data_IF_573845202531
#
_entry.id   IF_573845202531
#
_cell.length_a   1.000
_cell.length_b   1.000
_cell.length_c   1.000
_cell.angle_alpha   90.00
_cell.angle_beta   90.00
_cell.angle_gamma   90.00
#
_symmetry.space_group_name_H-M   'P 1'
#
loop_
_entity.id
_entity.type
_entity.pdbx_description
1 polymer ?
#
# COMPACT_ATOMS: atom_id res chain seq x y z
N UNK A 1 -20.22 40.23 26.89
CA UNK A 1 -20.63 40.99 27.67
C UNK A 1 -21.97 41.06 28.85
N UNK A 2 -22.85 39.89 28.35
CA UNK A 2 -23.82 39.22 29.18
C UNK A 2 -23.58 38.94 30.61
N UNK A 3 -22.22 38.48 30.89
CA UNK A 3 -21.89 37.93 32.19
C UNK A 3 -21.46 38.60 33.28
N UNK A 4 -21.42 40.02 32.54
CA UNK A 4 -20.52 40.83 33.39
C UNK A 4 -20.90 41.53 35.23
N UNK A 5 -23.20 41.81 34.26
CA UNK A 5 -23.79 42.35 35.49
C UNK A 5 -24.52 41.08 35.98
N UNK A 6 -24.45 40.10 36.15
CA UNK A 6 -24.71 39.20 37.00
C UNK A 6 -23.61 38.75 38.03
N UNK A 7 -22.11 38.73 37.28
CA UNK A 7 -21.53 38.68 38.29
C UNK A 7 -21.24 39.55 39.58
N UNK A 8 -21.34 40.90 39.18
CA UNK A 8 -21.10 42.09 40.32
C UNK A 8 -22.21 41.89 41.16
N UNK A 9 -23.53 41.55 40.80
CA UNK A 9 -24.74 41.16 41.69
C UNK A 9 -24.55 40.30 42.44
N UNK A 10 -23.90 39.54 41.86
CA UNK A 10 -23.65 38.01 42.80
C UNK A 10 -22.47 38.55 43.85
N UNK A 11 -21.09 39.15 43.78
CA UNK A 11 -20.22 39.58 44.56
C UNK A 11 -20.88 40.86 45.58
N UNK A 12 -21.94 41.56 45.44
CA UNK A 12 -22.69 42.56 46.10
C UNK A 12 -23.54 41.79 46.87
N UNK A 13 -23.86 40.33 46.71
CA UNK A 13 -24.53 40.22 47.37
C UNK A 13 -24.18 38.95 48.48
N UNK A 14 -22.32 39.39 48.84
CA UNK A 14 -21.56 38.26 49.57
C UNK A 14 -21.57 36.84 49.48
N UNK A 15 -22.16 36.41 48.13
CA UNK A 15 -22.06 34.80 47.57
C UNK A 15 -20.66 34.97 47.10
N UNK A 16 -20.48 33.42 47.46
CA UNK A 16 -19.03 33.03 46.75
C UNK A 16 -18.69 32.70 45.15
N UNK A 17 -18.40 33.26 44.37
CA UNK A 17 -18.62 33.29 42.71
C UNK A 17 -16.96 32.25 42.46
N UNK A 18 -17.88 31.43 41.70
CA UNK A 18 -16.23 30.48 40.78
C UNK A 18 -16.65 30.91 39.45
N UNK A 19 -15.37 31.27 38.71
CA UNK A 19 -15.21 30.92 37.12
C UNK A 19 -14.15 30.69 36.54
N UNK A 20 -14.29 29.76 35.23
CA UNK A 20 -12.74 29.45 34.80
C UNK A 20 -12.93 30.50 33.74
N UNK A 21 -11.97 31.22 33.39
CA UNK A 21 -11.65 31.16 31.91
C UNK A 21 -10.05 31.14 31.31
N UNK A 22 -10.45 31.39 29.66
CA UNK A 22 -9.36 31.26 29.00
C UNK A 22 -8.66 32.49 28.99
N UNK A 23 -7.27 32.48 28.21
CA UNK A 23 -6.35 33.84 28.53
C UNK A 23 -5.36 33.31 27.23
N UNK A 24 -5.76 34.09 26.53
CA UNK A 24 -4.42 33.89 24.60
C UNK A 24 -3.41 35.35 24.87
N UNK A 25 -2.50 34.81 25.10
CA UNK A 25 -1.13 36.21 25.04
C UNK A 25 -1.38 36.45 23.96
N UNK A 26 -1.15 37.85 23.84
CA UNK A 26 -0.91 38.91 22.24
C UNK A 26 0.06 38.03 21.58
N UNK A 27 1.31 37.81 22.33
CA UNK A 27 2.71 38.11 21.51
C UNK A 27 3.34 36.40 21.24
N UNK A 28 3.06 35.97 22.76
CA UNK A 28 3.33 34.44 22.39
C UNK A 28 2.75 33.38 21.97
N UNK A 29 1.07 34.02 21.88
CA UNK A 29 -0.12 33.04 21.31
C UNK A 29 -0.31 32.32 22.46
N UNK A 30 0.50 31.93 23.56
CA UNK A 30 0.10 31.16 24.59
C UNK A 30 -1.17 31.10 25.40
N UNK A 31 -1.58 29.90 25.28
CA UNK A 31 -3.16 29.66 25.83
C UNK A 31 -3.14 29.35 27.41
N UNK A 32 -3.48 29.93 28.31
CA UNK A 32 -3.19 29.86 29.78
C UNK A 32 -5.18 29.49 30.22
N UNK A 33 -5.46 28.65 31.32
CA UNK A 33 -6.24 28.84 31.99
C UNK A 33 -6.31 28.89 33.71
N UNK A 34 -6.86 30.06 34.06
CA UNK A 34 -7.50 30.23 35.59
C UNK A 34 -8.52 30.05 35.47
N UNK A 35 -8.52 29.30 37.22
CA UNK A 35 -9.77 29.02 38.57
C UNK A 35 -10.00 30.37 39.31
N UNK A 36 -11.03 31.06 39.52
CA UNK A 36 -11.07 32.27 39.87
C UNK A 36 -11.93 31.94 41.01
N UNK A 37 -11.89 32.36 42.12
CA UNK A 37 -12.77 32.33 43.16
C UNK A 37 -12.69 33.57 43.86
N UNK A 38 -13.99 34.50 43.92
CA UNK A 38 -13.83 35.50 44.63
C UNK A 38 -15.16 35.96 45.53
N UNK A 39 -15.13 36.11 46.50
CA UNK A 39 -15.84 36.01 48.08
C UNK A 39 -15.89 37.92 48.61
N UNK A 40 -16.84 38.03 48.54
CA UNK A 40 -17.22 38.94 48.92
C UNK A 40 -17.36 39.08 50.84
N UNK A 41 -16.90 40.05 51.43
CA UNK A 41 -17.27 40.14 52.90
C UNK A 41 -16.98 41.36 53.63
N UNK A 42 -18.05 41.69 54.44
CA UNK A 42 -18.15 43.34 55.47
C UNK A 42 -17.20 43.27 56.18
N UNK A 43 -16.36 44.11 56.45
CA UNK A 43 -15.07 44.27 57.19
C UNK A 43 -15.70 46.09 57.38
N UNK A 44 -15.79 46.20 58.68
CA UNK A 44 -16.06 47.88 59.22
C UNK A 44 -16.67 48.91 58.41
N UNK A 45 -17.89 47.96 58.00
CA UNK A 45 -19.13 48.39 57.45
C UNK A 45 -18.82 48.95 55.70
N UNK A 46 -17.63 48.33 55.53
CA UNK A 46 -17.36 48.33 53.96
C UNK A 46 -16.79 46.82 53.13
N UNK A 47 -17.86 46.72 52.05
CA UNK A 47 -17.65 45.25 51.39
C UNK A 47 -16.35 45.32 50.99
N UNK A 48 -15.21 44.47 51.64
CA UNK A 48 -13.78 44.17 50.19
C UNK A 48 -14.39 42.78 50.15
N UNK A 49 -13.43 42.51 49.06
CA UNK A 49 -13.79 40.92 47.66
C UNK A 49 -11.94 40.88 48.05
N UNK A 50 -12.10 39.57 48.22
CA UNK A 50 -10.93 38.62 48.23
C UNK A 50 -10.90 38.13 46.88
N UNK A 51 -10.25 38.57 46.05
CA UNK A 51 -9.98 37.22 44.75
C UNK A 51 -8.78 36.38 44.88
N UNK A 52 -9.26 34.92 44.69
CA UNK A 52 -8.49 33.96 44.37
C UNK A 52 -8.09 33.78 43.26
N UNK A 53 -7.31 33.52 42.30
CA UNK A 53 -6.66 33.28 40.72
C UNK A 53 -5.64 32.02 40.71
N UNK A 54 -6.12 30.89 40.67
CA UNK A 54 -5.16 29.52 40.05
C UNK A 54 -5.05 29.33 38.70
N UNK A 55 -3.33 29.23 38.73
CA UNK A 55 -3.15 29.11 37.04
C UNK A 55 -3.76 27.38 37.02
N UNK A 56 -4.09 26.73 36.34
CA UNK A 56 -4.54 25.62 36.01
C UNK A 56 -4.49 25.01 34.88
N UNK A 57 -3.35 25.89 34.04
CA UNK A 57 -2.94 25.59 32.76
C UNK A 57 -2.01 24.20 32.28
N UNK A 58 -1.44 23.69 33.40
CA UNK A 58 -0.73 22.42 33.48
C UNK A 58 -1.67 21.35 33.73
N UNK A 59 -2.53 21.43 34.80
CA UNK A 59 -3.65 20.64 34.56
C UNK A 59 -4.98 20.40 33.68
N UNK A 60 -4.86 21.52 33.14
CA UNK A 60 -6.19 21.27 31.23
C UNK A 60 -4.88 20.59 30.48
N UNK A 61 -3.88 21.07 30.03
CA UNK A 61 -3.12 20.66 29.40
C UNK A 61 -2.51 18.98 29.27
N UNK A 62 -2.49 18.24 31.00
CA UNK A 62 -2.14 17.17 31.32
C UNK A 62 -3.98 16.39 31.05
N UNK A 63 -4.59 16.78 31.37
CA UNK A 63 -6.10 16.51 31.12
C UNK A 63 -6.35 16.39 29.79
N UNK A 64 -5.99 17.56 29.14
CA UNK A 64 -6.22 17.15 27.34
C UNK A 64 -5.49 15.76 26.83
N UNK A 65 -4.50 15.93 27.15
CA UNK A 65 -3.62 15.25 26.36
C UNK A 65 -3.97 13.56 27.34
N UNK A 66 -4.23 13.57 28.36
CA UNK A 66 -4.47 12.38 28.84
C UNK A 66 -6.28 11.99 27.98
N UNK A 67 -7.00 13.10 27.70
CA UNK A 67 -8.34 12.67 27.08
C UNK A 67 -8.25 12.07 25.66
N UNK A 68 -7.20 13.08 25.24
CA UNK A 68 -6.42 12.53 23.74
C UNK A 68 -6.08 10.88 23.65
N UNK A 69 -5.02 10.70 24.42
CA UNK A 69 -3.95 8.94 24.88
C UNK A 69 -5.24 8.25 24.89
N UNK A 70 -6.11 8.46 25.75
CA UNK A 70 -7.83 7.44 26.12
C UNK A 70 -8.30 7.37 24.63
N UNK A 71 -8.30 8.11 23.79
CA UNK A 71 -9.27 8.47 22.75
C UNK A 71 -8.90 7.72 21.61
N UNK A 72 -7.41 7.67 21.51
CA UNK A 72 -6.58 7.01 20.72
C UNK A 72 -6.28 5.72 20.84
N UNK A 73 -5.81 5.24 22.39
CA UNK A 73 -5.59 3.98 22.81
C UNK A 73 -7.51 3.40 22.66
N UNK A 74 -9.11 3.78 22.84
CA UNK A 74 -10.36 3.40 22.37
C UNK A 74 -10.22 2.96 21.47
N UNK A 75 -9.86 3.74 20.29
CA UNK A 75 -9.94 3.92 19.01
C UNK A 75 -8.75 2.72 18.32
N UNK A 76 -7.86 2.17 18.93
CA UNK A 76 -6.87 1.48 18.55
C UNK A 76 -7.36 -0.07 18.90
N UNK A 77 -8.02 -0.11 20.55
CA UNK A 77 -8.98 -1.15 20.95
C UNK A 77 -9.95 -1.58 20.24
N UNK A 78 -10.42 -0.94 19.39
CA UNK A 78 -11.77 -0.86 18.28
C UNK A 78 -11.49 -1.75 17.55
N UNK A 79 -10.58 -1.03 16.78
CA UNK A 79 -9.24 -1.60 15.58
C UNK A 79 -9.57 -2.82 15.79
N UNK A 80 -8.25 -3.29 16.71
CA UNK A 80 -7.79 -4.71 17.30
C UNK A 80 -8.92 -6.05 17.22
N UNK A 81 -10.06 -5.35 17.77
CA UNK A 81 -10.97 -6.57 18.26
C UNK A 81 -12.38 -6.45 17.02
N UNK A 82 -12.34 -5.32 16.38
CA UNK A 82 -13.00 -5.45 14.95
C UNK A 82 -12.29 -6.48 13.90
N UNK A 83 -10.89 -6.79 14.50
CA UNK A 83 -10.08 -7.57 13.42
C UNK A 83 -9.68 -8.86 13.80
N UNK A 84 -9.81 -9.36 14.96
CA UNK A 84 -10.36 -10.30 15.59
C UNK A 84 -11.59 -11.04 15.29
N UNK A 85 -12.45 -10.27 15.46
CA UNK A 85 -13.70 -10.43 14.64
C UNK A 85 -13.64 -11.30 13.15
N UNK A 86 -13.55 -10.25 11.95
CA UNK A 86 -13.38 -10.13 10.67
C UNK A 86 -12.12 -11.20 10.70
N UNK A 87 -11.42 -11.67 11.08
CA UNK A 87 -10.36 -12.81 10.98
C UNK A 87 -10.99 -14.28 11.25
N UNK A 88 -11.41 -14.42 12.89
CA UNK A 88 -12.24 -15.70 13.00
C UNK A 88 -13.06 -16.32 11.90
N UNK A 89 -14.03 -14.89 11.31
CA UNK A 89 -15.17 -15.43 10.21
C UNK A 89 -14.09 -15.71 8.94
N UNK A 90 -13.41 -14.71 8.17
CA UNK A 90 -12.13 -15.04 7.70
C UNK A 90 -11.33 -16.57 7.45
N UNK A 91 -10.95 -17.15 8.97
CA UNK A 91 -10.48 -17.98 8.65
C UNK A 91 -11.56 -19.75 8.68
N UNK A 92 -12.69 -19.21 9.43
CA UNK A 92 -13.62 -20.22 9.55
C UNK A 92 -14.61 -20.71 8.02
N UNK A 93 -14.56 -19.71 7.13
CA UNK A 93 -15.04 -19.81 6.01
C UNK A 93 -14.41 -20.93 5.45
N UNK A 94 -12.98 -20.76 4.59
CA UNK A 94 -12.14 -21.91 3.83
C UNK A 94 -12.30 -23.18 4.63
N UNK A 95 -11.87 -22.88 6.60
CA UNK A 95 -11.68 -24.21 7.01
C UNK A 95 -13.42 -25.14 6.88
N UNK A 96 -14.22 -24.61 7.14
CA UNK A 96 -15.84 -25.45 6.64
C UNK A 96 -15.85 -25.72 4.86
N UNK A 97 -15.10 -24.64 4.14
CA UNK A 97 -15.17 -25.03 2.58
C UNK A 97 -14.36 -26.55 2.82
N UNK A 98 -13.01 -26.67 3.31
CA UNK A 98 -12.29 -27.55 3.24
C UNK A 98 -13.22 -28.73 3.55
N UNK A 99 -13.50 -28.84 4.66
CA UNK A 99 -14.53 -29.90 5.83
C UNK A 99 -15.34 -30.84 4.70
N UNK A 100 -16.04 -29.44 4.40
CA UNK A 100 -17.71 -29.97 3.64
C UNK A 100 -16.74 -30.41 2.06
N UNK A 101 -15.95 -29.88 1.51
CA UNK A 101 -15.65 -30.20 0.25
C UNK A 101 -14.74 -32.18 0.54
N UNK A 102 -14.33 -31.92 1.17
CA UNK A 102 -13.71 -33.31 2.06
C UNK A 102 -14.39 -34.49 2.14
N UNK A 103 -16.01 -33.79 2.91
CA UNK A 103 -17.38 -34.55 3.38
C UNK A 103 -17.63 -35.26 2.11
N UNK A 104 -17.73 -34.27 0.77
CA UNK A 104 -18.51 -34.39 -0.34
C UNK A 104 -17.73 -35.31 -1.22
N UNK A 105 -16.37 -35.35 -1.29
CA UNK A 105 -15.17 -36.46 -1.44
C UNK A 105 -15.66 -37.62 -1.32
N UNK A 106 -15.34 -37.88 0.44
CA UNK A 106 -15.98 -39.27 1.13
C UNK A 106 -17.02 -39.65 0.03
N UNK A 107 -18.20 -39.00 0.26
CA UNK A 107 -19.41 -39.69 0.03
C UNK A 107 -19.74 -39.95 -1.38
N UNK A 108 -18.78 -39.50 -2.43
CA UNK A 108 -19.19 -39.74 -3.69
C UNK A 108 -17.38 -40.44 -3.81
N UNK A 109 -17.26 -40.99 -3.36
CA UNK A 109 -15.75 -42.15 -3.57
C UNK A 109 -15.56 -42.82 -4.83
N UNK A 110 -17.12 -43.07 -5.55
CA UNK A 110 -16.92 -43.94 -6.27
C UNK A 110 -17.11 -42.85 -8.12
N UNK A 111 -17.36 -41.87 -7.42
CA UNK A 111 -17.15 -40.69 -8.83
C UNK A 111 -16.36 -39.70 -8.75
N UNK A 112 -15.01 -40.15 -9.70
CA UNK A 112 -13.74 -39.91 -9.88
C UNK A 112 -13.23 -38.35 -10.42
N UNK A 113 -14.38 -38.10 -11.28
CA UNK A 113 -14.68 -37.07 -12.02
C UNK A 113 -15.01 -35.59 -10.19
N UNK A 114 -16.03 -36.30 -9.95
CA UNK A 114 -16.21 -35.39 -8.71
C UNK A 114 -15.49 -35.08 -7.01
N UNK A 115 -14.80 -36.53 -7.31
CA UNK A 115 -14.14 -36.35 -5.97
C UNK A 115 -12.88 -35.64 -6.65
N UNK A 116 -12.12 -35.61 -8.20
CA UNK A 116 -11.15 -34.91 -8.55
C UNK A 116 -11.45 -33.08 -8.14
N UNK A 117 -12.49 -33.27 -8.45
CA UNK A 117 -13.40 -31.43 -8.66
C UNK A 117 -13.13 -31.14 -6.62
N UNK A 118 -13.52 -31.93 -6.07
CA UNK A 118 -13.71 -31.61 -4.30
C UNK A 118 -12.72 -31.43 -4.01
N UNK A 119 -11.34 -32.33 -4.01
CA UNK A 119 -10.10 -32.45 -4.09
C UNK A 119 -9.41 -31.01 -4.32
N UNK A 120 -9.85 -30.45 -5.55
CA UNK A 120 -9.07 -28.97 -5.89
C UNK A 120 -9.51 -28.10 -5.24
N UNK A 121 -10.82 -28.08 -5.15
CA UNK A 121 -11.65 -26.94 -4.37
C UNK A 121 -11.19 -26.79 -2.72
N UNK A 122 -10.68 -27.98 -2.30
CA UNK A 122 -10.14 -28.47 -0.80
C UNK A 122 -8.94 -27.88 -0.85
N UNK A 123 -8.14 -28.09 -1.93
CA UNK A 123 -6.65 -27.77 -2.02
C UNK A 123 -6.33 -26.21 -2.08
N UNK A 124 -7.58 -25.37 -2.97
CA UNK A 124 -7.38 -24.19 -3.04
C UNK A 124 -7.96 -23.54 -2.15
N UNK A 125 -8.85 -23.77 -1.33
CA UNK A 125 -9.32 -23.50 0.33
C UNK A 125 -8.36 -23.51 0.96
N UNK A 126 -7.37 -24.47 1.09
CA UNK A 126 -6.28 -24.79 2.13
C UNK A 126 -4.84 -23.78 1.85
N UNK A 127 -4.79 -23.59 0.49
CA UNK A 127 -4.06 -22.47 -0.03
C UNK A 127 -4.31 -21.01 0.28
N UNK A 128 -5.10 -20.92 0.37
CA UNK A 128 -6.37 -19.26 1.16
C UNK A 128 -6.46 -19.13 2.41
N UNK A 129 -5.88 -20.29 2.75
CA UNK A 129 -6.39 -20.48 4.70
C UNK A 129 -4.76 -20.07 5.19
N UNK A 130 -3.89 -20.36 4.32
CA UNK A 130 -2.30 -20.51 4.69
C UNK A 130 -2.17 -19.00 4.16
N UNK A 131 -2.24 -18.66 3.30
CA UNK A 131 -2.38 -17.23 2.97
C UNK A 131 -2.72 -16.09 3.95
N UNK A 132 -3.98 -16.78 4.58
CA UNK A 132 -4.51 -15.29 6.20
C UNK A 132 -3.52 -15.74 6.95
N UNK A 133 -2.94 -17.20 7.19
CA UNK A 133 -2.40 -17.09 8.42
C UNK A 133 -1.12 -16.26 8.26
N UNK A 134 -0.10 -16.40 7.44
CA UNK A 134 1.15 -15.74 6.33
C UNK A 134 0.34 -14.56 6.94
N UNK A 135 -0.71 -13.34 6.17
CA UNK A 135 -0.78 -12.34 6.68
C UNK A 135 -1.10 -11.80 7.72
N UNK A 136 -0.97 -12.58 9.01
CA UNK A 136 -1.86 -12.10 10.18
C UNK A 136 -0.52 -12.54 11.02
N UNK A 137 0.29 -13.03 10.84
CA UNK A 137 1.82 -13.60 10.88
C UNK A 137 2.51 -12.57 10.78
N UNK A 138 2.55 -12.02 9.63
CA UNK A 138 3.22 -10.78 9.09
C UNK A 138 3.18 -10.10 9.79
N UNK A 139 1.76 -9.50 9.61
CA UNK A 139 1.18 -8.23 10.49
C UNK A 139 1.67 -7.87 12.20
N UNK A 140 1.53 -9.19 12.69
CA UNK A 140 1.80 -9.18 14.19
C UNK A 140 3.49 -8.98 14.42
N UNK A 141 4.19 -9.90 13.54
CA UNK A 141 5.53 -9.60 12.87
C UNK A 141 6.07 -7.92 12.77
N UNK A 142 5.51 -7.14 12.30
CA UNK A 142 5.11 -5.81 11.68
C UNK A 142 4.81 -5.06 13.08
N UNK A 143 3.96 -4.67 13.92
CA UNK A 143 3.70 -4.69 14.62
C UNK A 143 4.74 -4.85 15.75
N UNK A 144 5.06 -5.75 16.37
CA UNK A 144 6.01 -6.21 17.53
C UNK A 144 7.56 -5.35 17.30
N UNK A 145 7.82 -4.64 15.79
CA UNK A 145 8.91 -4.52 15.66
C UNK A 145 10.43 -5.47 15.41
N UNK A 146 9.44 -6.84 15.43
CA UNK A 146 10.30 -8.29 15.20
C UNK A 146 10.74 -8.74 13.58
N UNK A 147 10.02 -7.81 12.26
CA UNK A 147 9.86 -8.03 11.23
C UNK A 147 11.61 -7.96 10.76
N UNK A 148 12.77 -7.86 10.44
CA UNK A 148 13.64 -7.54 9.54
C UNK A 148 13.96 -8.61 8.41
N UNK A 149 14.67 -7.38 7.49
CA UNK A 149 15.02 -7.44 6.10
C UNK A 149 16.50 -8.29 6.11
N UNK A 150 16.45 -9.08 5.00
CA UNK A 150 17.72 -9.88 4.85
C UNK A 150 17.98 -9.59 3.70
N UNK A 151 18.96 -8.66 3.22
CA UNK A 151 19.70 -8.36 1.90
C UNK A 151 20.45 -9.39 1.62
N UNK A 152 19.87 -10.00 0.16
CA UNK A 152 20.67 -10.57 -0.70
C UNK A 152 20.92 -10.34 -2.04
N UNK A 153 21.78 -11.03 -2.70
CA UNK A 153 22.35 -10.93 -4.07
C UNK A 153 21.09 -10.98 -4.82
N UNK A 154 20.56 -10.32 -5.96
CA UNK A 154 19.06 -10.28 -6.89
C UNK A 154 19.35 -9.96 -8.04
N UNK A 155 18.85 -10.53 -9.00
CA UNK A 155 18.38 -10.41 -10.11
C UNK A 155 17.15 -10.21 -10.53
N UNK A 156 17.24 -8.60 -11.07
CA UNK A 156 15.53 -8.10 -11.05
C UNK A 156 15.05 -8.66 -12.15
N UNK A 157 15.93 -8.97 -13.18
CA UNK A 157 15.03 -9.40 -14.57
C UNK A 157 14.20 -11.22 -14.09
N UNK A 158 15.31 -11.93 -13.15
CA UNK A 158 14.64 -13.46 -12.55
C UNK A 158 13.84 -13.32 -11.76
N UNK A 159 13.66 -11.71 -11.30
CA UNK A 159 12.38 -11.75 -10.11
C UNK A 159 11.10 -11.61 -11.27
N UNK A 160 11.12 -10.71 -12.01
CA UNK A 160 10.45 -10.60 -12.96
C UNK A 160 9.82 -11.87 -13.62
N UNK A 161 10.64 -12.67 -14.28
CA UNK A 161 10.54 -13.92 -14.98
C UNK A 161 9.55 -14.83 -14.23
N UNK A 162 10.16 -15.24 -12.43
CA UNK A 162 9.48 -15.59 -11.04
C UNK A 162 8.07 -15.16 -11.78
N UNK A 163 7.84 -14.46 -11.38
CA UNK A 163 6.14 -13.16 -11.17
C UNK A 163 5.82 -13.67 -12.12
N UNK A 164 6.24 -13.82 -13.33
CA UNK A 164 5.80 -13.98 -14.73
C UNK A 164 4.96 -15.17 -14.76
N UNK A 165 5.80 -16.47 -14.20
CA UNK A 165 6.05 -17.92 -14.26
C UNK A 165 4.55 -17.84 -13.14
N UNK A 166 4.47 -17.40 -12.23
CA UNK A 166 3.71 -17.70 -11.46
C UNK A 166 2.25 -17.16 -11.27
N UNK A 167 1.99 -16.13 -12.19
CA UNK A 167 0.96 -15.47 -12.87
C UNK A 167 0.41 -16.10 -14.02
N UNK A 168 0.92 -16.22 -15.30
CA UNK A 168 0.78 -17.09 -16.03
C UNK A 168 -1.00 -17.84 -16.02
N UNK A 169 -0.81 -18.63 -15.36
CA UNK A 169 -2.19 -19.44 -15.24
C UNK A 169 -3.24 -18.36 -14.97
N UNK A 170 -3.57 -17.67 -14.10
CA UNK A 170 -4.45 -16.73 -13.84
C UNK A 170 -4.89 -15.71 -14.82
N UNK A 171 -3.37 -15.29 -15.57
CA UNK A 171 -4.13 -14.69 -16.90
C UNK A 171 -4.34 -15.29 -17.94
N UNK A 172 -3.93 -16.46 -17.74
CA UNK A 172 -4.84 -17.20 -19.32
C UNK A 172 -5.92 -17.78 -18.84
N UNK A 173 -6.19 -18.43 -17.65
CA UNK A 173 -7.75 -18.08 -17.00
C UNK A 173 -8.92 -17.34 -17.36
N UNK A 174 -8.38 -16.34 -17.19
CA UNK A 174 -8.93 -14.83 -16.94
C UNK A 174 -8.67 -14.30 -18.40
N UNK A 175 -8.38 -14.31 -19.79
CA UNK A 175 -7.83 -13.86 -20.81
C UNK A 175 -7.41 -12.50 -20.81
N UNK A 176 -6.55 -12.17 -20.02
CA UNK A 176 -6.22 -11.06 -19.31
C UNK A 176 -4.78 -10.96 -20.44
N UNK A 177 -4.08 -9.85 -20.74
CA UNK A 177 -3.56 -9.40 -21.51
C UNK A 177 -1.88 -8.74 -20.31
N UNK A 178 -0.71 -9.18 -20.01
CA UNK A 178 0.02 -9.00 -18.83
C UNK A 178 1.19 -8.45 -19.97
N UNK A 179 2.23 -7.42 -19.96
CA UNK A 179 2.94 -6.55 -20.34
C UNK A 179 4.10 -6.69 -18.97
N UNK A 180 5.54 -6.92 -19.26
CA UNK A 180 6.54 -6.70 -18.10
C UNK A 180 7.83 -6.20 -19.20
N UNK A 181 8.07 -5.05 -18.56
CA UNK A 181 9.06 -4.64 -18.78
C UNK A 181 10.43 -3.97 -17.62
N UNK A 182 11.52 -3.96 -18.34
CA UNK A 182 12.81 -3.37 -17.26
C UNK A 182 13.22 -2.31 -17.94
N UNK A 183 12.93 -1.71 -19.22
CA UNK A 183 13.65 -1.18 -19.89
C UNK A 183 15.14 0.13 -19.41
N UNK A 184 14.28 0.88 -18.77
CA UNK A 184 15.29 1.93 -18.04
C UNK A 184 16.18 1.52 -16.91
N UNK A 185 16.35 -0.15 -16.96
CA UNK A 185 17.10 -0.40 -15.78
C UNK A 185 18.76 -1.03 -16.32
N UNK A 186 19.38 -0.35 -15.34
CA UNK A 186 20.71 -0.34 -15.88
C UNK A 186 21.30 -1.33 -15.04
N UNK A 187 21.30 -1.48 -13.90
CA UNK A 187 21.53 -1.76 -13.01
C UNK A 187 20.49 -2.97 -12.79
N UNK A 188 20.84 -4.58 -12.95
CA UNK A 188 19.74 -5.54 -12.70
C UNK A 188 20.20 -6.11 -11.72
N UNK A 189 21.64 -6.01 -11.06
CA UNK A 189 22.39 -7.01 -9.63
C UNK A 189 21.89 -6.15 -8.56
N UNK A 190 21.27 -6.76 -7.92
CA UNK A 190 20.73 -5.47 -6.78
C UNK A 190 21.08 -6.52 -5.66
N UNK A 191 21.67 -5.60 -4.48
CA UNK A 191 20.93 -6.30 -2.89
C UNK A 191 19.98 -5.70 -2.28
N UNK A 192 18.80 -6.92 -2.05
CA UNK A 192 17.24 -6.19 -1.26
C UNK A 192 17.32 -7.90 -1.07
N UNK A 193 16.06 -7.75 -0.15
CA UNK A 193 15.15 -8.84 0.26
C UNK A 193 14.21 -9.07 -0.84
N UNK A 194 14.80 -10.47 -1.40
CA UNK A 194 14.12 -11.10 -2.53
C UNK A 194 12.72 -11.50 -2.17
N UNK A 195 12.62 -11.84 -0.67
CA UNK A 195 11.19 -12.88 -0.46
C UNK A 195 9.78 -11.13 -0.30
N UNK A 196 10.40 -10.65 -0.05
CA UNK A 196 9.78 -9.00 0.70
C UNK A 196 9.48 -8.41 -0.61
N UNK A 197 10.55 -8.65 -1.64
CA UNK A 197 10.04 -7.80 -2.88
C UNK A 197 8.86 -8.68 -3.58
N UNK A 198 9.33 -9.62 -3.38
CA UNK A 198 8.54 -10.81 -4.55
C UNK A 198 6.72 -10.65 -3.66
N UNK A 199 6.81 -10.42 -2.16
CA UNK A 199 5.88 -10.24 -1.44
C UNK A 199 4.68 -8.99 -2.06
N UNK A 200 5.75 -7.78 -1.76
CA UNK A 200 4.95 -6.80 -2.66
C UNK A 200 4.52 -6.53 -3.91
N UNK A 201 5.28 -7.31 -4.75
CA UNK A 201 4.81 -7.55 -6.37
C UNK A 201 3.48 -8.63 -6.27
N UNK A 202 3.74 -9.67 -5.76
CA UNK A 202 2.85 -10.57 -5.87
C UNK A 202 1.09 -10.01 -5.25
N UNK A 203 1.23 -9.31 -4.29
CA UNK A 203 0.15 -8.65 -3.75
C UNK A 203 -0.14 -7.78 -4.71
N UNK A 204 0.42 -6.60 -5.37
CA UNK A 204 0.06 -5.80 -5.71
C UNK A 204 -0.65 -6.36 -7.46
N UNK A 205 0.07 -7.45 -8.18
CA UNK A 205 0.03 -7.75 -9.52
C UNK A 205 -1.72 -8.97 -9.29
N UNK A 206 -1.40 -9.66 -8.17
CA UNK A 206 -2.72 -10.52 -8.12
C UNK A 206 -3.71 -9.96 -7.44
N UNK A 207 -3.77 -8.45 -6.87
CA UNK A 207 -4.79 -7.44 -6.91
C UNK A 207 -5.06 -6.98 -8.31
N UNK A 208 -4.52 -6.44 -9.12
CA UNK A 208 -4.24 -5.99 -10.42
C UNK A 208 -5.48 -6.98 -11.45
N UNK A 209 -4.47 -8.51 -11.26
CA UNK A 209 -5.36 -9.61 -11.98
C UNK A 209 -6.73 -9.91 -11.31
N UNK A 210 -6.62 -9.75 -10.08
CA UNK A 210 -8.57 -9.89 -9.47
C UNK A 210 -9.03 -9.00 -10.16
N UNK A 211 -9.52 -7.62 -9.77
CA UNK A 211 -9.90 -6.45 -10.28
C UNK A 211 -10.13 -6.03 -11.71
N UNK A 212 -9.42 -6.38 -12.68
CA UNK A 212 -9.51 -6.57 -14.20
C UNK A 212 -10.16 -7.44 -14.66
N UNK A 213 -11.36 -7.15 -14.99
CA UNK A 213 -12.80 -7.72 -16.13
C UNK A 213 -11.70 -8.37 -17.02
N UNK A 214 -12.40 -9.80 -17.45
CA UNK A 214 -11.91 -10.58 -18.53
C UNK A 214 -11.26 -9.76 -19.38
N UNK A 215 -10.48 -9.90 -20.39
CA UNK A 215 -9.79 -9.25 -21.56
C UNK A 215 -9.37 -7.47 -21.28
N UNK A 216 -8.92 -7.31 -20.41
CA UNK A 216 -8.49 -6.16 -19.74
C UNK A 216 -7.16 -6.60 -19.74
N UNK A 217 -6.04 -5.37 -19.72
CA UNK A 217 -4.77 -5.36 -19.61
C UNK A 217 -4.05 -4.71 -17.80
N UNK A 218 -3.11 -5.68 -17.75
CA UNK A 218 -2.22 -5.47 -16.94
C UNK A 218 -0.62 -5.46 -16.92
N UNK A 219 -0.40 -4.15 -16.75
CA UNK A 219 1.16 -4.26 -16.89
C UNK A 219 2.05 -3.96 -15.58
N UNK A 220 3.54 -4.73 -15.84
CA UNK A 220 4.46 -4.21 -14.74
C UNK A 220 5.51 -3.49 -15.66
N UNK A 221 5.91 -2.16 -15.07
CA UNK A 221 7.12 -1.87 -15.72
C UNK A 221 8.12 -1.34 -14.25
N UNK A 222 9.48 -2.11 -14.77
CA UNK A 222 10.86 -1.47 -13.34
C UNK A 222 11.57 -0.65 -14.19
N UNK A 223 11.76 0.56 -13.73
CA UNK A 223 12.62 1.59 -13.70
C UNK A 223 14.02 2.15 -13.05
N UNK A 224 14.80 2.30 -13.54
CA UNK A 224 16.51 2.97 -12.22
C UNK A 224 16.15 4.00 -12.33
N UNK A 225 15.65 5.00 -11.66
CA UNK A 225 16.06 6.44 -11.73
C UNK A 225 17.10 6.78 -10.89
N UNK A 226 17.24 8.30 -11.38
CA UNK A 226 18.68 8.55 -10.95
C UNK A 226 19.15 8.85 -9.93
N UNK A 227 20.11 8.03 -8.96
CA UNK A 227 20.48 7.84 -7.56
C UNK A 227 20.91 9.04 -7.23
N UNK A 228 20.97 8.63 -5.38
CA UNK A 228 21.39 9.55 -4.88
C UNK A 228 22.74 9.08 -4.74
N UNK A 229 23.33 10.28 -4.36
CA UNK A 229 25.14 10.03 -3.65
C UNK A 229 26.00 9.24 -3.42
N UNK A 230 25.25 7.90 -2.91
CA UNK A 230 25.49 7.08 -2.52
C UNK A 230 26.19 5.35 -2.64
N UNK A 231 25.71 5.33 -4.01
CA UNK A 231 26.09 3.72 -4.23
C UNK A 231 24.60 3.31 -4.35
N UNK A 232 23.95 3.45 -3.86
CA UNK A 232 22.46 3.17 -3.75
C UNK A 232 21.36 3.95 -5.31
N UNK A 233 21.17 2.71 -6.52
CA UNK A 233 20.03 3.11 -7.11
C UNK A 233 18.66 3.30 -6.67
N UNK A 234 18.08 4.24 -6.80
CA UNK A 234 16.48 4.28 -6.57
C UNK A 234 15.97 3.39 -7.66
N UNK A 235 14.73 2.04 -7.57
CA UNK A 235 13.84 1.80 -8.14
C UNK A 235 12.45 1.75 -8.07
N UNK A 236 11.53 1.81 -9.37
CA UNK A 236 10.79 2.45 -9.15
C UNK A 236 9.79 1.47 -9.96
N UNK A 237 9.03 0.57 -9.23
CA UNK A 237 7.83 -0.53 -9.64
C UNK A 237 6.75 0.53 -9.95
N UNK A 238 6.19 -0.02 -11.50
CA UNK A 238 4.98 0.18 -11.68
C UNK A 238 3.74 -0.43 -11.84
N UNK A 239 2.71 -1.16 -11.27
CA UNK A 239 2.15 -1.92 -11.45
C UNK A 239 0.32 -1.20 -11.70
N UNK A 240 0.22 -1.27 -12.93
CA UNK A 240 -0.93 -0.60 -13.96
C UNK A 240 -1.95 -1.36 -14.38
N UNK A 241 -3.26 -1.43 -14.09
CA UNK A 241 -4.53 -2.19 -14.75
C UNK A 241 -5.60 -0.85 -15.19
N UNK A 242 -6.27 -2.07 -16.19
CA UNK A 242 -7.17 -1.08 -16.37
C UNK A 242 -8.60 -1.71 -15.96
N UNK A 243 -8.68 -1.73 -14.30
CA UNK A 243 -9.78 -2.62 -13.94
C UNK A 243 -10.93 -1.42 -13.72
N UNK A 244 -11.55 -1.92 -12.41
CA UNK A 244 -12.76 -1.23 -11.89
C UNK A 244 -12.37 0.19 -11.52
N UNK A 245 -11.11 -0.05 -10.75
CA UNK A 245 -10.59 1.43 -10.23
C UNK A 245 -10.99 1.47 -9.07
N UNK A 246 -11.18 2.32 -8.01
CA UNK A 246 -11.34 3.06 -6.67
C UNK A 246 -11.81 4.25 -6.68
N UNK A 247 -12.88 4.62 -5.20
CA UNK A 247 -13.27 5.40 -4.96
C UNK A 247 -12.30 6.37 -4.33
N UNK A 248 -12.31 7.60 -4.35
CA UNK A 248 -11.28 8.39 -4.11
C UNK A 248 -11.27 8.93 -2.37
N UNK A 249 -12.58 8.32 -2.13
CA UNK A 249 -12.43 7.95 -0.61
C UNK A 249 -12.01 7.35 -0.03
N UNK A 250 -11.89 5.45 -0.75
CA UNK A 250 -11.55 4.72 -0.61
C UNK A 250 -9.82 4.65 -0.81
N UNK A 251 -9.11 5.09 -2.26
CA UNK A 251 -7.77 5.04 -2.28
C UNK A 251 -6.93 5.83 -1.15
N UNK A 252 -7.81 7.00 -0.24
CA UNK A 252 -6.72 7.24 1.14
C UNK A 252 -6.81 6.85 2.13
N UNK A 253 -7.72 5.64 2.14
CA UNK A 253 -7.45 4.29 3.08
C UNK A 253 -6.90 3.06 2.86
N UNK A 254 -6.81 2.91 1.48
CA UNK A 254 -5.46 1.44 0.75
C UNK A 254 -5.09 0.90 1.55
N UNK A 255 -4.44 1.34 2.22
CA UNK A 255 -3.06 1.28 3.65
C UNK A 255 -3.33 0.79 4.66
N UNK A 256 -4.69 1.74 4.87
CA UNK A 256 -4.75 0.75 6.47
C UNK A 256 -5.58 -0.42 6.42
N UNK A 257 -5.49 -0.90 7.28
CA UNK A 257 -5.23 -2.53 7.59
C UNK A 257 -7.32 -2.34 7.99
N UNK A 258 -7.36 -3.35 6.85
CA UNK A 258 -8.43 -4.35 7.29
C UNK A 258 -9.70 -3.24 6.19
N UNK A 259 -9.41 -2.19 5.51
CA UNK A 259 -10.14 -1.75 4.70
C UNK A 259 -10.42 -2.31 3.48
N UNK A 260 -11.66 -1.75 3.16
CA UNK A 260 -12.09 -2.90 1.76
C UNK A 260 -13.53 -2.24 1.48
N UNK A 261 -13.40 -2.25 0.19
CA UNK A 261 -14.23 -1.07 -0.87
C UNK A 261 -15.72 -2.04 -0.78
N UNK A 262 -16.75 -1.58 -0.24
CA UNK A 262 -17.77 -1.92 -0.11
C UNK A 262 -18.78 -1.63 -1.40
N UNK A 263 -18.63 -2.61 -2.18
CA UNK A 263 -19.59 -1.91 -3.15
C UNK A 263 -20.49 -3.26 -3.60
N UNK A 264 -21.44 -3.35 -4.31
CA UNK A 264 -21.88 -4.51 -4.49
C UNK A 264 -20.99 -5.31 -5.67
N UNK A 265 -20.80 -4.79 -6.50
CA UNK A 265 -19.32 -5.66 -7.80
C UNK A 265 -17.83 -5.75 -6.46
N UNK A 266 -17.65 -5.37 -5.40
CA UNK A 266 -16.41 -5.78 -4.98
C UNK A 266 -17.25 -6.47 -3.71
N UNK A 267 -18.13 -6.76 -3.59
CA UNK A 267 -18.62 -7.42 -2.06
C UNK A 267 -18.68 -9.34 -2.08
N UNK A 268 -18.41 -9.85 -3.43
CA UNK A 268 -18.34 -11.02 -3.96
C UNK A 268 -16.80 -11.49 -4.00
N UNK A 269 -15.98 -10.60 -3.73
CA UNK A 269 -14.19 -10.61 -4.35
C UNK A 269 -13.75 -10.65 -2.84
N UNK A 270 -13.38 -12.06 -2.19
CA UNK A 270 -12.56 -12.61 -1.34
C UNK A 270 -11.09 -12.40 -1.22
N UNK A 271 -11.02 -10.94 0.34
CA UNK A 271 -9.59 -10.34 0.51
C UNK A 271 -9.69 -10.51 2.18
N UNK A 272 -8.48 -10.66 2.32
CA UNK A 272 -8.12 -10.24 3.87
C UNK A 272 -8.42 -8.69 4.49
N UNK A 273 -7.94 -7.69 3.44
CA UNK A 273 -7.82 -6.09 4.00
C UNK A 273 -6.51 -6.21 4.49
N UNK A 274 -5.77 -6.85 4.78
CA UNK A 274 -4.44 -6.75 4.93
C UNK A 274 -3.06 -6.56 4.38
N UNK A 275 -3.15 -7.43 2.90
CA UNK A 275 -2.25 -7.13 2.06
C UNK A 275 -1.73 -5.79 1.34
N UNK A 276 -2.82 -4.80 1.28
CA UNK A 276 -2.21 -3.57 0.91
C UNK A 276 -1.56 -2.73 1.90
N UNK A 277 -2.27 -3.18 3.40
CA UNK A 277 -1.42 -2.83 5.01
C UNK A 277 0.05 -3.60 4.85
N UNK A 278 0.36 -4.74 4.60
CA UNK A 278 1.44 -5.29 4.65
C UNK A 278 2.68 -4.86 3.57
N UNK A 279 2.04 -4.50 2.66
CA UNK A 279 3.09 -4.08 1.46
C UNK A 279 3.76 -3.09 1.54
N UNK A 280 3.07 -1.99 2.44
CA UNK A 280 3.04 -0.72 2.77
C UNK A 280 4.24 -0.72 3.82
N UNK A 281 3.92 -1.50 4.38
CA UNK A 281 4.87 -1.41 5.87
C UNK A 281 6.09 -2.09 5.79
N UNK A 282 6.14 -3.09 4.67
CA UNK A 282 7.57 -3.65 3.96
C UNK A 282 8.24 -2.76 3.49
N UNK A 283 7.40 -1.72 2.27
CA UNK A 283 7.80 -0.81 1.43
C UNK A 283 9.02 0.33 2.70
N UNK A 284 7.68 0.90 3.76
CA UNK A 284 8.55 1.76 4.75
C UNK A 284 9.59 1.32 4.76
N UNK A 285 10.00 -0.26 5.80
CA UNK A 285 10.90 -0.95 6.34
C UNK A 285 11.65 -1.06 5.53
N UNK A 286 11.67 -0.36 3.69
CA UNK A 286 12.74 -1.38 2.32
C UNK A 286 13.62 0.13 2.89
N UNK A 287 12.78 1.57 3.29
CA UNK A 287 13.26 3.03 2.82
C UNK A 287 12.78 3.55 1.80
N UNK A 288 10.93 2.97 1.68
CA UNK A 288 10.79 3.42 0.12
C UNK A 288 9.47 4.08 0.33
N UNK A 289 8.40 4.36 -0.73
CA UNK A 289 7.59 4.75 -1.04
C UNK A 289 6.73 3.92 -1.81
N UNK A 290 4.87 4.01 -1.46
CA UNK A 290 4.41 3.48 -2.25
C UNK A 290 3.22 4.46 -3.03
N UNK A 291 2.85 4.65 -3.97
CA UNK A 291 1.26 5.70 -4.28
C UNK A 291 0.88 4.73 -4.70
N UNK A 292 -0.37 5.43 -5.13
CA UNK A 292 -1.84 4.46 -5.75
C UNK A 292 -2.44 6.32 -6.30
N UNK A 293 -2.64 5.81 -8.10
CA UNK A 293 -3.35 6.93 -8.73
C UNK A 293 -4.66 5.82 -9.51
N UNK A 294 -5.82 6.19 -9.29
CA UNK A 294 -6.98 5.42 -9.37
C UNK A 294 -8.17 6.32 -9.88
N UNK A 295 -8.64 5.71 -10.39
CA UNK A 295 -9.96 6.70 -10.76
C UNK A 295 -10.99 5.28 -11.31
N UNK A 296 -12.51 5.19 -10.59
CA UNK A 296 -13.39 4.09 -10.91
C UNK A 296 -13.71 4.01 -12.11
N UNK A 297 -13.25 2.80 -12.67
CA UNK A 297 -13.63 2.62 -14.45
C UNK A 297 -12.47 2.71 -15.15
N UNK A 298 -11.59 3.22 -14.21
CA UNK A 298 -10.15 3.55 -15.26
C UNK A 298 -9.12 2.67 -15.23
N UNK A 299 -9.43 2.04 -13.87
CA UNK A 299 -8.30 0.91 -13.04
C UNK A 299 -7.07 1.24 -12.41
N UNK A 300 -6.31 1.12 -11.73
CA UNK A 300 -5.30 1.28 -10.72
C UNK A 300 -4.02 1.53 -11.18
N UNK A 301 -2.89 2.46 -10.69
CA UNK A 301 -1.33 1.82 -11.07
C UNK A 301 -0.79 2.66 -9.75
N UNK A 302 -0.17 1.12 -9.55
CA UNK A 302 0.19 1.00 -8.24
C UNK A 302 2.38 1.78 -8.43
N UNK A 303 2.56 3.02 -7.76
CA UNK A 303 4.38 3.17 -7.88
C UNK A 303 4.44 2.74 -6.79
N UNK A 304 5.60 1.92 -6.38
CA UNK A 304 6.60 1.47 -5.55
C UNK A 304 7.78 2.35 -5.99
N UNK A 305 8.92 3.01 -5.05
CA UNK A 305 9.98 3.90 -5.49
C UNK A 305 10.48 2.77 -4.18
N UNK A 306 11.90 2.03 -4.01
CA UNK A 306 12.82 1.58 -2.86
C UNK A 306 14.31 1.74 -3.56
N UNK A 307 14.72 2.03 -2.18
CA UNK A 307 16.43 2.33 -2.49
C UNK A 307 17.11 0.65 -2.87
N UNK A 308 17.71 0.65 -3.51
CA UNK A 308 18.53 -0.47 -3.30
C UNK A 308 20.31 -0.26 -3.67
N UNK A 309 21.06 -1.33 -3.65
CA UNK A 309 22.60 -1.08 -3.43
C UNK A 309 22.39 -1.98 -4.89
N UNK A 310 23.49 -1.34 -5.78
CA UNK A 310 23.66 -2.22 -7.17
C UNK A 310 25.01 -2.74 -6.68
N UNK A 311 25.04 -3.59 -7.46
CA UNK A 311 26.69 -4.82 -6.98
C UNK A 311 27.31 -4.18 -7.95
N UNK A 312 28.49 -4.00 -7.66
CA UNK A 312 29.52 -3.01 -8.14
C UNK A 312 30.56 -3.96 -9.34
N UNK A 313 30.22 -4.60 -9.22
CA UNK A 313 30.52 -5.35 -11.01
C UNK A 313 29.58 -5.19 -11.79
N UNK A 314 29.65 -4.60 -12.69
CA UNK A 314 28.96 -4.48 -13.91
C UNK A 314 29.36 -5.13 -14.70
N UNK A 315 28.85 -6.51 -15.46
CA UNK A 315 29.21 -7.00 -15.86
C UNK A 315 28.36 -6.30 -17.39
N UNK A 316 29.64 -6.14 -18.36
CA UNK A 316 29.25 -5.12 -19.73
C UNK A 316 28.65 -5.72 -20.20
N UNK A 317 27.36 -5.77 -21.04
CA UNK A 317 26.74 -6.45 -21.97
C UNK A 317 28.02 -6.59 -23.17
N UNK A 318 28.36 -8.01 -22.86
CA UNK A 318 29.39 -8.54 -23.93
C UNK A 318 28.78 -7.86 -25.47
N UNK A 319 29.33 -7.38 -25.72
CA UNK A 319 29.03 -6.88 -27.71
C UNK A 319 28.82 -8.14 -28.14
N UNK A 320 27.95 -8.55 -29.09
CA UNK A 320 27.95 -9.87 -29.58
C UNK A 320 28.81 -9.29 -30.91
N UNK A 321 30.05 -9.63 -31.23
CA UNK A 321 31.05 -9.20 -32.41
C UNK A 321 30.07 -9.64 -33.95
N UNK A 322 29.40 -10.98 -33.82
CA UNK A 322 28.83 -11.27 -35.09
C UNK A 322 27.72 -10.02 -35.48
N UNK A 323 27.32 -9.22 -34.57
CA UNK A 323 26.14 -8.87 -34.33
C UNK A 323 26.24 -7.26 -34.84
N UNK A 324 27.68 -6.51 -34.42
CA UNK A 324 27.90 -5.56 -34.40
C UNK A 324 28.19 -4.62 -35.73
N UNK A 325 27.33 -3.56 -35.91
CA UNK A 325 26.71 -2.95 -36.74
C UNK A 325 25.84 -3.03 -37.82
N UNK A 326 25.28 -4.66 -37.41
CA UNK A 326 24.33 -4.89 -38.13
C UNK A 326 23.08 -4.13 -38.21
N UNK A 327 22.18 -3.98 -39.35
CA UNK A 327 20.73 -3.30 -39.08
C UNK A 327 19.62 -4.12 -38.82
N UNK A 328 18.65 -3.73 -37.91
CA UNK A 328 17.53 -4.31 -37.61
C UNK A 328 16.76 -3.65 -37.85
N UNK A 329 15.65 -3.76 -38.22
CA UNK A 329 13.92 -2.93 -38.18
C UNK A 329 13.00 -3.60 -37.12
N UNK A 330 12.82 -2.89 -35.87
CA UNK A 330 11.53 -3.52 -34.97
C UNK A 330 10.26 -3.00 -35.66
N UNK A 331 9.73 -3.73 -35.55
CA UNK A 331 8.28 -3.80 -35.98
C UNK A 331 7.44 -4.61 -34.97
N UNK A 332 6.08 -3.80 -34.81
CA UNK A 332 5.69 -3.70 -33.20
C UNK A 332 4.55 -2.69 -33.79
N UNK A 333 3.15 -3.08 -33.01
CA UNK A 333 1.71 -1.93 -33.15
C UNK A 333 1.80 -1.20 -31.23
N UNK A 334 2.61 -1.95 -30.14
CA UNK A 334 3.18 -1.50 -29.32
C UNK A 334 4.38 -0.50 -29.06
N UNK A 335 4.38 0.71 -28.94
CA UNK A 335 5.65 1.38 -28.89
C UNK A 335 5.91 1.15 -27.63
N UNK A 336 6.23 0.91 -26.68
CA UNK A 336 6.85 0.14 -25.71
C UNK A 336 7.94 -1.03 -25.83
N UNK A 337 7.25 -1.96 -26.20
CA UNK A 337 7.66 -3.10 -27.51
C UNK A 337 8.83 -2.76 -28.52
N UNK A 338 8.38 -1.88 -29.14
CA UNK A 338 9.50 -1.76 -30.66
C UNK A 338 10.51 -0.77 -29.69
N UNK A 339 10.52 0.05 -28.58
CA UNK A 339 11.09 0.73 -28.06
C UNK A 339 12.25 -0.22 -27.05
N UNK A 340 11.79 -1.17 -26.36
CA UNK A 340 12.80 -2.07 -25.47
C UNK A 340 13.57 -2.60 -26.98
N UNK A 341 12.78 -3.49 -27.62
CA UNK A 341 13.62 -4.27 -28.37
C UNK A 341 14.51 -3.21 -29.41
N UNK A 342 14.34 -2.07 -29.44
CA UNK A 342 15.35 -1.62 -30.35
C UNK A 342 16.68 -1.18 -29.08
N UNK A 343 16.69 -0.89 -28.20
CA UNK A 343 17.41 -0.04 -27.23
C UNK A 343 18.31 -1.87 -26.94
N UNK A 344 17.76 -2.93 -26.55
CA UNK A 344 18.60 -4.02 -26.03
C UNK A 344 19.19 -4.25 -27.67
N UNK A 345 18.87 -4.38 -28.48
CA UNK A 345 19.69 -4.84 -30.18
C UNK A 345 20.91 -3.72 -30.15
N UNK A 346 20.65 -2.22 -29.50
CA UNK A 346 21.73 -1.53 -29.75
C UNK A 346 22.75 -1.64 -28.52
N UNK A 347 22.53 -2.10 -27.69
CA UNK A 347 23.23 -2.77 -26.51
C UNK A 347 24.22 -3.96 -26.76
N UNK A 348 23.66 -5.00 -28.03
CA UNK A 348 24.39 -5.77 -27.82
C UNK A 348 25.29 -5.43 -29.12
N UNK A 349 25.18 -4.42 -29.84
CA UNK A 349 26.19 -3.49 -30.97
C UNK A 349 25.48 -3.36 -32.25
N UNK A 350 24.02 -3.89 -32.40
CA UNK A 350 23.32 -3.48 -33.71
C UNK A 350 22.71 -2.04 -33.86
N UNK A 351 22.58 -2.04 -35.14
CA UNK A 351 21.93 -0.34 -35.73
C UNK A 351 20.30 -0.56 -35.87
N UNK A 352 19.86 -0.53 -34.84
CA UNK A 352 18.54 -0.82 -34.63
C UNK A 352 17.40 0.65 -34.69
N UNK A 353 16.37 0.32 -35.63
CA UNK A 353 15.94 1.23 -36.01
C UNK A 353 13.81 0.76 -35.58
N UNK A 354 12.98 1.49 -34.99
CA UNK A 354 11.45 0.79 -34.88
C UNK A 354 10.43 1.43 -35.89
N UNK A 355 9.16 0.66 -36.42
CA UNK A 355 8.05 1.21 -36.68
C UNK A 355 7.04 0.63 -36.41
N UNK A 356 5.83 1.27 -35.58
CA UNK A 356 4.65 1.01 -35.35
C UNK A 356 3.64 0.55 -36.34
N UNK A 357 4.36 0.14 -37.94
CA UNK A 357 3.35 0.03 -39.21
C UNK A 357 3.92 -0.69 -39.69
N UNK A 358 3.44 -2.35 -40.06
CA UNK A 358 3.95 -3.20 -41.19
C UNK A 358 4.16 -2.32 -42.55
N UNK A 359 3.09 -1.51 -43.00
CA UNK A 359 3.39 -0.87 -43.98
C UNK A 359 4.79 0.04 -44.19
N UNK A 360 4.81 0.76 -43.28
CA UNK A 360 5.80 1.57 -43.11
C UNK A 360 7.22 0.85 -43.34
N UNK A 361 7.40 -0.61 -42.48
CA UNK A 361 8.37 -1.43 -42.53
C UNK A 361 8.92 -1.91 -43.39
N UNK A 362 8.13 -2.19 -44.47
CA UNK A 362 8.15 -2.80 -45.73
C UNK A 362 8.69 -1.66 -46.71
N UNK A 363 8.27 -0.52 -46.58
CA UNK A 363 9.09 0.83 -47.26
C UNK A 363 10.27 1.27 -47.23
N UNK A 364 10.77 1.08 -45.45
CA UNK A 364 11.91 1.11 -45.44
C UNK A 364 12.53 0.33 -46.00
N UNK A 365 12.45 -1.05 -45.56
CA UNK A 365 13.35 -2.16 -45.75
C UNK A 365 13.60 -2.18 -47.38
N UNK A 366 12.49 -1.98 -48.32
CA UNK A 366 12.67 -1.41 -49.55
C UNK A 366 13.88 -0.57 -50.33
N UNK A 367 14.15 0.41 -48.86
CA UNK A 367 14.92 1.80 -49.44
C UNK A 367 16.24 1.50 -48.69
N UNK A 368 16.25 0.43 -47.94
CA UNK A 368 17.46 -0.48 -47.68
C UNK A 368 18.45 -1.02 -47.97
N UNK A 369 18.06 -1.79 -49.22
CA UNK A 369 18.19 -2.78 -50.38
C UNK A 369 19.34 -1.58 -51.33
#
# INVERSE_FOLDING_TARGET
>A
PEHGENFLDGLLSGQQREWDFEFEHLETKERRWFHNIAIGSEVEGRTKYILVMSDRTADKQVNQALSDAVAAAETANRAKSTFLSNMSHDIRTPMNAIIGFTTLAISNIDDKERVKDYLAKTLASSNHLLSLINDVLDMSRIESGKLHLEEVEVNLSDVLHDLKTIVSGQIYAKQLELYMDAMDVTDEDVYCDKTRLNQILLNLLSNAIKFTPAGGTVSVRVRQLAGQACGCGQYEFRIKDNGIGMSPEFAKKIFEPFERERTSTVSRIQGTGLGMAITKNIVDMMGGTIEVQTAQGKGSEFIIRVPMRAQAEHRPVEKITELEGLKALVVDDDFNTCDSVTKMLVKVGMRAEWTLSGKEAVLRARQSI
#
